data_IF_315790585215
#
_entry.id   IF_315790585215
#
_cell.length_a   1.000
_cell.length_b   1.000
_cell.length_c   1.000
_cell.angle_alpha   90.00
_cell.angle_beta   90.00
_cell.angle_gamma   90.00
#
_symmetry.space_group_name_H-M   'P 1'
#
loop_
_entity.id
_entity.type
_entity.pdbx_description
1 polymer ?
#
# COMPACT_ATOMS: atom_id res chain seq x y z
N UNK A 1 -11.34 33.00 6.76
CA UNK A 1 -9.77 31.97 6.75
C UNK A 1 -9.55 30.69 5.33
N UNK A 2 -10.07 31.73 4.18
CA UNK A 2 -10.42 30.66 3.09
C UNK A 2 -8.96 30.78 2.29
N UNK A 3 -7.39 30.83 2.50
CA UNK A 3 -6.65 30.89 1.37
C UNK A 3 -5.95 29.70 1.52
N UNK A 4 -5.52 29.28 3.21
CA UNK A 4 -4.61 28.23 3.46
C UNK A 4 -4.44 26.60 3.25
N UNK A 5 -6.27 26.28 3.05
CA UNK A 5 -6.59 24.29 2.67
C UNK A 5 -6.30 24.75 1.43
N UNK A 6 -6.52 25.41 0.58
CA UNK A 6 -6.63 24.89 -1.43
C UNK A 6 -5.04 24.54 -1.45
N UNK A 7 -4.22 25.91 -1.21
CA UNK A 7 -2.58 25.39 -1.12
C UNK A 7 -1.83 24.13 -0.90
N UNK A 8 -2.49 24.34 0.74
CA UNK A 8 -1.78 22.70 0.92
C UNK A 8 -2.35 21.88 0.74
N UNK A 9 -3.64 21.72 0.06
CA UNK A 9 -3.38 20.23 -0.86
C UNK A 9 -3.21 20.39 -1.84
N UNK A 10 -2.77 21.36 -2.58
CA UNK A 10 -2.07 21.27 -4.01
C UNK A 10 -0.97 20.89 -3.72
N UNK A 11 -0.03 21.01 -2.49
CA UNK A 11 1.00 21.33 -2.35
C UNK A 11 1.23 19.65 -1.76
N UNK A 12 0.38 18.84 -1.02
CA UNK A 12 0.68 17.43 -0.91
C UNK A 12 0.37 16.81 -1.77
N UNK A 13 -0.30 16.91 -2.93
CA UNK A 13 -1.34 16.15 -4.03
C UNK A 13 0.36 16.26 -4.96
N UNK A 14 0.67 17.53 -5.07
CA UNK A 14 2.30 18.17 -5.58
C UNK A 14 3.20 17.49 -4.90
N UNK A 15 3.55 16.86 -3.84
CA UNK A 15 4.73 16.23 -3.18
C UNK A 15 4.52 14.58 -3.31
N UNK A 16 3.36 14.54 -3.31
CA UNK A 16 2.95 12.87 -3.67
C UNK A 16 3.46 12.96 -5.28
N UNK A 17 2.92 13.59 -5.92
CA UNK A 17 3.33 13.68 -7.68
C UNK A 17 4.71 13.87 -7.74
N UNK A 18 5.00 15.01 -7.32
CA UNK A 18 6.39 15.58 -7.91
C UNK A 18 7.41 14.45 -7.13
N UNK A 19 7.07 14.13 -5.73
CA UNK A 19 7.76 13.27 -5.26
C UNK A 19 8.13 11.35 -5.91
N UNK A 20 6.94 11.22 -6.58
CA UNK A 20 6.83 9.50 -7.71
C UNK A 20 7.37 9.99 -8.91
N UNK A 21 7.42 11.47 -9.12
CA UNK A 21 7.90 12.13 -10.72
C UNK A 21 9.22 12.50 -10.45
N UNK A 22 9.96 13.03 -9.30
CA UNK A 22 11.23 13.24 -8.84
C UNK A 22 12.19 12.01 -8.73
N UNK A 23 11.31 10.42 -8.29
CA UNK A 23 12.10 9.71 -7.81
C UNK A 23 12.26 8.65 -9.64
N UNK A 24 11.17 8.71 -10.54
CA UNK A 24 11.29 8.57 -11.54
C UNK A 24 12.02 9.17 -12.96
N UNK A 25 12.26 10.67 -12.25
CA UNK A 25 13.31 11.67 -12.93
C UNK A 25 15.16 11.31 -12.39
N UNK A 26 15.48 11.48 -11.00
CA UNK A 26 16.25 10.60 -10.49
C UNK A 26 16.94 9.39 -11.11
N UNK A 27 15.94 8.35 -11.15
CA UNK A 27 16.39 7.00 -11.51
C UNK A 27 16.71 6.68 -12.64
N UNK A 28 15.72 7.48 -13.74
CA UNK A 28 15.53 7.21 -15.35
C UNK A 28 17.40 7.14 -15.55
N UNK A 29 17.99 6.49 -16.29
CA UNK A 29 19.39 5.91 -16.83
C UNK A 29 19.39 7.16 -17.73
N UNK A 30 20.74 8.27 -18.13
CA UNK A 30 20.62 8.27 -19.19
C UNK A 30 21.01 6.78 -19.82
N UNK A 31 20.23 6.61 -20.83
CA UNK A 31 19.77 5.05 -21.75
C UNK A 31 21.20 4.78 -22.46
N UNK A 32 22.13 6.19 -22.64
CA UNK A 32 23.49 6.25 -23.47
C UNK A 32 24.79 5.73 -23.26
N UNK A 33 24.68 5.35 -21.86
CA UNK A 33 26.17 4.59 -21.20
C UNK A 33 25.62 3.49 -20.67
N UNK A 34 25.75 2.07 -21.23
CA UNK A 34 25.85 1.18 -20.36
C UNK A 34 26.75 0.81 -19.36
N UNK A 35 26.95 1.76 -18.51
CA UNK A 35 27.35 1.22 -16.87
C UNK A 35 26.34 1.54 -15.99
N UNK A 36 26.74 0.08 -14.95
CA UNK A 36 25.61 0.32 -13.73
C UNK A 36 25.76 1.51 -12.86
N UNK A 37 24.78 2.04 -12.41
CA UNK A 37 24.62 3.23 -11.85
C UNK A 37 24.78 2.77 -10.21
N UNK A 38 25.87 3.72 -9.26
CA UNK A 38 26.41 2.87 -8.06
C UNK A 38 25.65 3.44 -7.05
N UNK A 39 24.09 4.21 -7.61
CA UNK A 39 23.17 4.64 -6.41
C UNK A 39 22.60 3.89 -5.04
N UNK A 40 22.82 2.98 -5.56
CA UNK A 40 22.03 2.22 -4.76
C UNK A 40 22.47 1.56 -3.19
N UNK A 41 23.78 1.89 -3.84
CA UNK A 41 24.63 0.94 -2.44
C UNK A 41 24.92 2.12 -1.15
N UNK A 42 24.70 3.51 -1.25
CA UNK A 42 24.72 4.61 -0.61
C UNK A 42 23.69 4.97 0.43
N UNK A 43 22.31 4.15 -0.01
CA UNK A 43 21.47 4.08 0.39
C UNK A 43 20.81 3.87 1.76
N UNK A 44 21.26 2.27 2.13
CA UNK A 44 21.11 1.72 2.94
C UNK A 44 22.35 1.21 3.91
N UNK A 45 23.33 2.23 4.04
CA UNK A 45 24.66 2.24 5.38
C UNK A 45 24.66 0.74 5.61
N UNK A 46 24.90 -0.04 4.82
CA UNK A 46 25.03 -1.39 5.45
C UNK A 46 26.49 -1.36 4.41
N UNK A 47 27.32 -1.45 4.98
CA UNK A 47 28.89 -1.83 4.51
C UNK A 47 28.94 -3.50 4.34
N UNK A 48 29.04 -3.66 3.31
CA UNK A 48 29.42 -5.07 2.43
C UNK A 48 30.60 -5.55 2.32
N UNK A 49 31.28 -6.49 3.12
CA UNK A 49 32.59 -6.85 2.79
C UNK A 49 32.59 -6.81 1.03
N UNK A 50 33.96 -6.04 0.58
CA UNK A 50 34.54 -6.10 -0.82
C UNK A 50 35.05 -7.85 -0.87
N UNK A 51 34.58 -8.80 -1.46
CA UNK A 51 35.27 -10.12 -2.10
C UNK A 51 34.56 -10.38 -3.40
N UNK A 52 35.82 -9.30 -3.89
CA UNK A 52 35.92 -10.19 -5.56
C UNK A 52 35.86 -11.35 -6.07
N UNK A 53 36.24 -12.52 -4.83
CA UNK A 53 36.36 -14.18 -5.71
C UNK A 53 34.92 -14.44 -5.66
N UNK A 54 33.46 -13.71 -4.90
CA UNK A 54 32.40 -14.35 -5.16
C UNK A 54 31.66 -14.32 -6.54
N UNK A 55 32.30 -13.18 -7.39
CA UNK A 55 32.13 -12.48 -8.75
C UNK A 55 32.20 -13.90 -9.51
N UNK A 56 33.07 -14.21 -9.52
CA UNK A 56 33.88 -14.72 -10.65
C UNK A 56 33.38 -16.13 -10.54
N UNK A 57 32.76 -17.00 -8.75
CA UNK A 57 32.38 -18.25 -8.86
C UNK A 57 30.98 -18.15 -9.68
N UNK A 58 30.34 -17.31 -9.47
CA UNK A 58 28.98 -17.09 -10.03
C UNK A 58 28.74 -16.98 -10.93
N UNK A 59 29.96 -16.14 -11.82
CA UNK A 59 29.63 -16.31 -13.27
C UNK A 59 29.74 -17.98 -14.14
N UNK A 60 31.03 -18.56 -13.02
CA UNK A 60 31.33 -19.81 -14.05
C UNK A 60 30.17 -20.75 -13.59
N UNK A 61 29.20 -20.99 -12.54
CA UNK A 61 28.03 -21.52 -12.21
C UNK A 61 27.05 -21.30 -13.25
N UNK A 62 26.53 -19.78 -13.41
CA UNK A 62 25.65 -19.94 -14.67
C UNK A 62 25.73 -20.38 -16.00
N UNK A 63 27.24 -19.96 -16.45
CA UNK A 63 27.64 -20.73 -17.82
C UNK A 63 27.27 -22.55 -17.55
N UNK A 64 27.70 -22.65 -16.36
CA UNK A 64 27.49 -24.33 -16.54
C UNK A 64 26.23 -24.36 -16.51
N UNK A 65 25.06 -24.06 -15.84
CA UNK A 65 23.30 -24.28 -16.01
C UNK A 65 23.00 -23.94 -17.54
N UNK A 66 23.66 -22.80 -17.69
CA UNK A 66 22.78 -22.72 -19.15
C UNK A 66 23.44 -23.62 -20.63
N UNK A 67 24.50 -24.36 -20.09
CA UNK A 67 24.58 -25.88 -21.45
C UNK A 67 24.59 -26.76 -21.03
N UNK A 68 23.64 -26.78 -19.61
CA UNK A 68 22.63 -27.81 -19.37
C UNK A 68 20.91 -27.73 -19.40
N UNK A 69 20.80 -27.16 -19.96
CA UNK A 69 19.30 -27.12 -20.46
C UNK A 69 18.41 -27.47 -21.72
N UNK A 70 19.88 -27.74 -23.11
CA UNK A 70 18.96 -27.73 -24.27
C UNK A 70 19.09 -29.47 -24.22
N UNK A 71 18.82 -30.11 -23.28
CA UNK A 71 18.54 -31.84 -23.10
C UNK A 71 17.35 -32.04 -22.96
N UNK A 72 16.63 -31.24 -22.03
CA UNK A 72 14.89 -31.60 -21.45
C UNK A 72 13.96 -31.23 -22.54
N UNK A 73 14.09 -30.27 -23.53
CA UNK A 73 12.95 -29.91 -24.24
C UNK A 73 12.67 -30.43 -25.77
N UNK A 74 13.02 -31.68 -25.46
CA UNK A 74 12.69 -33.11 -26.70
C UNK A 74 12.29 -33.96 -26.17
N UNK A 75 12.26 -34.29 -24.76
CA UNK A 75 11.61 -35.61 -23.98
C UNK A 75 9.95 -35.49 -24.38
N UNK A 76 9.02 -34.08 -24.45
CA UNK A 76 8.16 -33.74 -23.75
C UNK A 76 7.17 -33.88 -25.23
N UNK A 77 7.64 -34.24 -26.24
CA UNK A 77 7.07 -33.86 -28.05
C UNK A 77 6.24 -35.48 -28.01
N UNK A 78 6.57 -36.56 -27.72
CA UNK A 78 5.79 -37.92 -27.78
C UNK A 78 5.25 -38.62 -26.57
N UNK A 79 4.41 -37.89 -26.59
CA UNK A 79 2.96 -38.03 -25.60
C UNK A 79 1.80 -38.53 -26.28
N UNK A 80 1.59 -40.11 -26.80
CA UNK A 80 0.43 -40.08 -27.18
C UNK A 80 -0.70 -40.07 -26.85
N UNK A 81 -1.80 -40.01 -28.11
CA UNK A 81 -3.33 -39.73 -27.70
C UNK A 81 -3.89 -40.99 -27.90
N UNK A 82 -4.58 -41.06 -26.67
CA UNK A 82 -5.40 -42.40 -26.48
C UNK A 82 -6.68 -41.79 -25.91
N UNK A 83 -7.70 -41.76 -26.53
CA UNK A 83 -9.15 -41.34 -26.33
C UNK A 83 -9.92 -42.69 -25.87
N UNK A 84 -10.37 -42.17 -24.83
CA UNK A 84 -11.48 -43.32 -24.27
C UNK A 84 -12.12 -42.68 -22.95
N UNK A 85 -13.65 -42.80 -22.73
CA UNK A 85 -14.62 -42.78 -22.51
C UNK A 85 -14.48 -42.94 -21.43
N UNK A 86 -15.14 -42.32 -20.57
CA UNK A 86 -16.19 -42.74 -18.95
C UNK A 86 -17.01 -41.50 -18.71
N UNK A 87 -18.39 -41.90 -19.62
CA UNK A 87 -19.62 -41.07 -18.83
C UNK A 87 -19.95 -41.64 -17.88
N UNK A 88 -20.20 -41.36 -16.67
CA UNK A 88 -21.30 -41.36 -15.13
C UNK A 88 -20.87 -40.46 -14.55
N UNK A 89 -21.20 -39.32 -13.61
CA UNK A 89 -22.11 -39.71 -13.06
C UNK A 89 -23.16 -38.41 -12.46
N UNK A 90 -24.74 -38.20 -13.38
CA UNK A 90 -25.28 -36.95 -12.64
C UNK A 90 -25.95 -37.80 -11.15
N UNK A 91 -25.32 -37.10 -9.96
CA UNK A 91 -26.48 -37.12 -8.59
C UNK A 91 -25.96 -35.81 -7.72
N UNK A 92 -26.19 -35.41 -7.07
CA UNK A 92 -26.08 -34.49 -6.03
C UNK A 92 -26.08 -32.67 -6.37
N UNK A 93 -27.10 -32.22 -7.11
CA UNK A 93 -27.98 -30.84 -7.05
C UNK A 93 -29.72 -30.93 -5.91
N UNK A 94 -29.34 -30.71 -4.81
CA UNK A 94 -30.14 -30.45 -3.85
C UNK A 94 -29.77 -30.76 -2.41
N UNK A 95 -30.39 -29.73 -1.46
CA UNK A 95 -30.20 -29.56 -0.23
C UNK A 95 -29.01 -28.88 0.54
N UNK A 96 -29.64 -27.67 0.32
CA UNK A 96 -29.28 -26.04 1.59
C UNK A 96 -30.34 -25.16 1.82
N UNK A 97 -31.75 -25.54 1.57
CA UNK A 97 -32.59 -24.77 2.45
C UNK A 97 -33.41 -25.24 3.95
N UNK A 98 -33.75 -24.66 4.70
CA UNK A 98 -34.25 -25.24 6.27
C UNK A 98 -33.41 -26.29 6.88
N UNK A 99 -33.25 -24.75 8.13
CA UNK A 99 -33.03 -24.72 9.56
C UNK A 99 -32.93 -23.59 10.22
N UNK A 100 -35.20 -23.57 10.25
CA UNK A 100 -35.54 -22.97 11.28
C UNK A 100 -35.39 -23.35 12.81
N UNK A 101 -34.78 -22.32 13.72
CA UNK A 101 -35.70 -22.65 15.38
C UNK A 101 -34.30 -23.00 15.92
N UNK A 102 -33.55 -22.29 16.79
CA UNK A 102 -33.00 -22.79 18.08
C UNK A 102 -33.02 -21.44 18.66
N UNK A 103 -34.44 -20.68 19.77
CA UNK A 103 -35.10 -20.27 20.97
C UNK A 103 -33.40 -20.59 21.99
N UNK A 104 -32.88 -19.30 22.02
CA UNK A 104 -32.36 -18.96 23.50
C UNK A 104 -32.75 -19.06 24.16
N UNK A 105 -32.41 -19.33 25.70
CA UNK A 105 -33.38 -19.40 26.80
C UNK A 105 -33.00 -17.62 27.61
N UNK A 106 -33.78 -17.36 28.21
CA UNK A 106 -34.05 -15.92 28.49
C UNK A 106 -33.07 -15.82 30.02
N UNK A 107 -32.47 -14.73 29.59
CA UNK A 107 -31.46 -14.00 30.76
C UNK A 107 -32.11 -13.07 31.40
N UNK A 108 -33.18 -13.39 32.70
CA UNK A 108 -33.97 -12.64 33.03
C UNK A 108 -33.01 -12.20 34.43
N UNK A 109 -33.27 -10.74 34.70
CA UNK A 109 -32.30 -9.87 36.00
C UNK A 109 -31.09 -9.19 35.44
N UNK A 110 -31.03 -7.98 35.48
CA UNK A 110 -30.20 -6.99 36.08
C UNK A 110 -30.56 -6.60 36.78
N UNK A 111 -29.52 -6.50 38.11
CA UNK A 111 -30.06 -5.48 39.45
C UNK A 111 -30.09 -4.40 38.86
N UNK A 112 -30.69 -3.51 39.79
CA UNK A 112 -30.50 -1.92 39.21
C UNK A 112 -28.97 -1.32 39.39
N UNK A 113 -28.89 0.06 39.12
CA UNK A 113 -27.71 0.22 39.73
C UNK A 113 -27.83 0.73 41.18
N UNK A 114 -26.53 0.67 41.95
CA UNK A 114 -26.78 1.16 43.18
C UNK A 114 -26.13 2.70 43.22
N UNK A 115 -27.69 3.32 43.02
CA UNK A 115 -27.83 4.85 43.75
C UNK A 115 -27.00 4.90 45.12
N UNK A 116 -25.26 5.42 45.25
CA UNK A 116 -24.16 5.40 45.74
C UNK A 116 -22.75 5.80 45.44
N UNK A 117 -22.40 6.30 44.47
CA UNK A 117 -21.06 6.53 44.33
C UNK A 117 -20.77 8.18 44.33
N UNK A 118 -21.43 8.80 45.20
CA UNK A 118 -21.11 10.55 44.55
C UNK A 118 -20.22 10.41 45.73
N UNK A 119 -19.71 10.22 46.74
CA UNK A 119 -18.57 10.31 47.82
C UNK A 119 -17.47 9.31 48.15
N UNK A 120 -16.23 9.33 47.40
CA UNK A 120 -14.96 9.13 47.89
C UNK A 120 -14.06 9.34 46.29
N UNK A 121 -14.28 10.89 46.49
CA UNK A 121 -12.84 11.50 45.53
C UNK A 121 -11.65 11.56 46.72
N UNK A 122 -10.43 10.41 46.38
CA UNK A 122 -9.30 10.21 47.04
C UNK A 122 -8.61 11.55 47.22
N UNK A 123 -8.63 12.13 48.88
CA UNK A 123 -7.67 13.13 49.45
C UNK A 123 -6.18 13.02 49.40
N UNK A 124 -6.14 12.56 47.83
CA UNK A 124 -4.60 11.91 47.50
C UNK A 124 -4.15 11.93 46.50
N UNK A 125 -3.83 13.86 45.87
CA UNK A 125 -3.43 14.34 44.52
C UNK A 125 -2.91 15.27 45.50
N UNK A 126 -2.77 15.85 46.59
CA UNK A 126 -1.65 16.51 47.05
C UNK A 126 -0.20 16.16 47.18
N UNK A 127 -0.13 15.41 46.09
CA UNK A 127 1.15 14.70 46.16
C UNK A 127 2.62 15.58 45.29
N UNK A 128 3.18 16.47 46.17
CA UNK A 128 4.28 17.14 45.49
C UNK A 128 4.51 17.83 44.17
N UNK A 129 4.07 18.84 44.69
CA UNK A 129 4.70 20.70 43.84
C UNK A 129 5.34 21.09 44.18
N UNK A 130 6.38 20.37 45.39
CA UNK A 130 7.48 20.71 46.25
C UNK A 130 8.67 20.31 45.57
N UNK A 131 8.76 19.80 44.45
CA UNK A 131 10.44 19.77 44.11
C UNK A 131 10.55 20.74 42.51
N UNK A 132 9.67 22.04 42.64
CA UNK A 132 10.18 22.59 41.49
C UNK A 132 12.05 22.67 42.11
N UNK A 133 12.53 22.70 40.80
CA UNK A 133 14.20 22.93 40.79
C UNK A 133 14.61 24.36 41.44
N UNK A 134 15.60 24.51 42.10
CA UNK A 134 15.54 25.70 43.27
C UNK A 134 16.51 26.33 41.99
N UNK A 135 16.39 26.91 40.48
CA UNK A 135 16.79 27.78 39.96
C UNK A 135 15.42 28.51 39.63
N UNK A 136 14.74 28.56 40.07
CA UNK A 136 13.14 29.58 40.39
C UNK A 136 13.60 30.62 42.28
N UNK A 137 14.61 30.44 42.44
CA UNK A 137 14.93 31.29 43.75
C UNK A 137 15.02 32.88 43.55
N UNK A 138 14.14 33.33 44.04
CA UNK A 138 14.51 35.08 43.80
C UNK A 138 15.33 35.52 44.03
N UNK A 139 16.26 35.87 42.77
CA UNK A 139 17.18 37.23 42.84
C UNK A 139 16.11 38.33 41.48
N UNK A 140 15.84 39.38 42.31
CA UNK A 140 14.77 40.18 41.98
C UNK A 140 15.30 41.16 40.70
N UNK A 141 15.52 40.22 39.51
CA UNK A 141 16.16 40.45 38.13
C UNK A 141 15.49 39.53 37.40
N UNK A 142 13.95 40.04 36.28
CA UNK A 142 13.17 39.38 35.56
C UNK A 142 14.12 38.69 34.71
N UNK A 143 13.96 37.01 34.71
CA UNK A 143 14.35 36.96 33.77
C UNK A 143 14.04 37.05 32.41
N UNK A 144 14.55 37.60 31.13
CA UNK A 144 14.58 38.08 30.00
C UNK A 144 14.52 37.03 29.27
N UNK A 145 13.50 36.02 29.56
CA UNK A 145 12.86 34.80 27.94
C UNK A 145 12.55 35.63 26.90
N UNK A 146 13.14 35.80 25.76
CA UNK A 146 12.63 36.32 24.97
C UNK A 146 11.61 35.74 24.10
N UNK A 147 11.21 34.78 24.61
CA UNK A 147 9.94 33.63 24.30
C UNK A 147 9.03 34.58 24.88
N UNK A 148 7.91 35.12 23.86
CA UNK A 148 6.47 35.40 24.33
C UNK A 148 5.86 34.46 24.80
N UNK A 149 6.13 32.89 24.83
CA UNK A 149 5.22 31.17 25.15
C UNK A 149 6.22 31.32 26.80
N UNK A 150 7.22 31.62 26.96
CA UNK A 150 7.28 31.94 28.60
C UNK A 150 7.06 32.56 29.49
N UNK A 151 6.50 33.69 28.83
CA UNK A 151 5.67 34.65 29.53
C UNK A 151 4.50 34.21 29.81
N UNK A 152 4.07 33.77 28.39
CA UNK A 152 2.56 33.22 28.35
C UNK A 152 2.17 31.96 29.68
N UNK A 153 3.27 30.55 29.53
CA UNK A 153 3.07 29.73 30.51
C UNK A 153 3.16 30.49 32.11
N UNK A 154 4.40 31.24 32.40
CA UNK A 154 4.50 31.96 33.44
C UNK A 154 3.45 32.55 34.33
N UNK A 155 2.08 33.28 33.70
CA UNK A 155 0.98 34.03 33.46
C UNK A 155 0.28 32.66 34.21
N UNK A 156 0.03 31.92 33.33
CA UNK A 156 -0.86 30.79 33.19
C UNK A 156 -0.96 30.11 34.60
N UNK A 157 0.67 29.80 34.73
CA UNK A 157 0.45 28.81 36.38
C UNK A 157 0.52 29.50 37.74
N UNK A 158 0.53 31.12 37.69
CA UNK A 158 0.39 31.66 38.69
C UNK A 158 -1.23 32.23 38.93
N UNK A 159 -2.08 31.71 38.35
CA UNK A 159 -3.64 31.80 38.37
C UNK A 159 -4.33 31.21 39.49
N UNK A 160 -4.52 31.46 40.44
CA UNK A 160 -4.82 30.82 41.67
C UNK A 160 -6.31 29.59 41.11
N UNK A 161 -5.98 28.42 40.91
CA UNK A 161 -7.23 27.72 40.70
C UNK A 161 -8.21 27.58 41.59
N UNK A 162 -9.17 28.60 41.41
CA UNK A 162 -10.32 28.83 41.84
C UNK A 162 -10.79 27.65 42.05
N UNK A 163 -11.58 27.04 42.65
CA UNK A 163 -12.04 25.41 42.26
C UNK A 163 -13.45 25.61 41.90
N UNK A 164 -14.29 26.38 41.59
CA UNK A 164 -14.89 26.94 41.00
C UNK A 164 -15.38 27.60 39.27
N UNK A 165 -14.26 27.09 38.60
CA UNK A 165 -14.06 27.33 37.13
C UNK A 165 -14.33 26.22 36.65
N UNK A 166 -15.97 26.49 36.48
CA UNK A 166 -16.88 25.12 36.20
C UNK A 166 -16.49 25.03 34.65
N UNK A 167 -15.77 24.44 34.19
CA UNK A 167 -15.41 24.14 32.53
C UNK A 167 -16.75 24.29 31.66
N UNK A 168 -16.36 25.52 31.32
CA UNK A 168 -17.11 25.94 30.78
C UNK A 168 -17.66 24.94 29.34
N UNK A 169 -18.49 23.94 29.29
CA UNK A 169 -18.39 23.53 27.95
C UNK A 169 -18.54 24.51 26.58
N UNK A 170 -17.32 23.92 26.01
CA UNK A 170 -17.35 25.18 25.11
C UNK A 170 -18.67 25.53 23.94
N UNK A 171 -19.08 26.47 23.91
CA UNK A 171 -20.74 26.87 23.25
C UNK A 171 -21.00 26.85 22.01
N UNK A 172 -19.71 26.45 21.22
CA UNK A 172 -19.64 26.30 19.88
C UNK A 172 -19.33 25.10 19.61
N UNK A 173 -19.89 24.04 18.75
CA UNK A 173 -19.64 22.62 18.22
C UNK A 173 -18.17 23.39 17.28
N UNK A 174 -18.66 24.54 16.89
CA UNK A 174 -17.13 24.76 15.76
C UNK A 174 -15.77 24.86 16.71
N UNK A 175 -15.44 25.00 17.69
CA UNK A 175 -14.64 25.57 18.54
C UNK A 175 -14.14 23.87 18.75
N UNK A 176 -15.05 23.16 19.21
CA UNK A 176 -14.79 21.99 19.64
C UNK A 176 -13.92 20.89 18.55
N UNK A 177 -14.50 21.00 16.58
CA UNK A 177 -13.91 20.89 16.08
C UNK A 177 -12.45 21.50 15.61
N UNK A 178 -12.52 22.51 16.34
CA UNK A 178 -10.96 23.17 16.24
C UNK A 178 -9.62 23.09 16.64
N UNK A 179 -9.99 22.09 17.66
CA UNK A 179 -9.01 21.46 19.21
C UNK A 179 -9.23 19.72 18.65
N UNK A 180 -10.04 19.33 17.75
CA UNK A 180 -9.86 17.92 16.98
C UNK A 180 -9.40 17.79 15.63
N UNK A 181 -7.97 18.20 15.29
CA UNK A 181 -7.54 18.52 14.27
C UNK A 181 -7.42 17.10 13.63
N UNK A 182 -7.25 15.99 14.51
CA UNK A 182 -7.50 15.17 14.17
C UNK A 182 -8.35 14.44 13.63
N UNK A 183 -10.07 14.64 13.73
CA UNK A 183 -11.04 14.28 13.31
C UNK A 183 -11.47 14.90 12.09
N UNK A 184 -10.87 16.62 11.86
CA UNK A 184 -11.15 17.06 10.64
C UNK A 184 -10.14 16.16 9.70
N UNK A 185 -9.33 16.54 9.59
CA UNK A 185 -8.41 15.29 9.11
C UNK A 185 -8.75 14.03 8.34
N UNK A 186 -8.97 13.40 9.55
CA UNK A 186 -9.64 12.16 8.77
C UNK A 186 -11.08 11.76 8.17
N UNK A 187 -11.80 13.02 8.48
CA UNK A 187 -13.04 13.08 7.78
C UNK A 187 -12.82 13.11 6.20
N UNK A 188 -11.79 14.55 6.07
CA UNK A 188 -11.16 14.47 4.96
C UNK A 188 -10.67 13.70 4.17
N UNK A 189 -9.69 12.92 4.90
CA UNK A 189 -8.97 12.10 4.34
C UNK A 189 -10.44 10.86 3.31
N UNK A 190 -11.47 10.86 4.46
CA UNK A 190 -12.57 9.53 4.14
C UNK A 190 -13.39 10.13 2.92
N UNK A 191 -13.76 11.53 2.81
CA UNK A 191 -14.14 12.56 1.55
C UNK A 191 -13.31 12.36 0.46
N UNK A 192 -12.13 12.50 0.27
CA UNK A 192 -10.89 12.36 -0.65
C UNK A 192 -10.90 10.95 -0.87
N UNK A 193 -10.43 9.89 -0.14
CA UNK A 193 -10.93 8.77 -0.32
C UNK A 193 -11.73 8.52 -1.54
N UNK A 194 -13.15 8.58 -1.09
CA UNK A 194 -14.74 8.32 -1.77
C UNK A 194 -14.97 8.92 -2.70
N UNK A 195 -14.19 10.23 -2.97
CA UNK A 195 -14.70 10.89 -4.13
C UNK A 195 -14.01 10.17 -4.89
N UNK A 196 -12.60 9.97 -5.00
CA UNK A 196 -11.58 9.73 -5.69
C UNK A 196 -11.84 7.79 -6.06
N UNK A 197 -12.45 7.18 -5.07
CA UNK A 197 -12.50 5.76 -5.37
C UNK A 197 -14.05 6.15 -6.33
N UNK A 198 -14.71 6.99 -6.48
CA UNK A 198 -16.36 6.66 -6.90
C UNK A 198 -15.92 7.17 -8.06
N UNK A 199 -14.74 8.15 -7.98
CA UNK A 199 -14.08 8.94 -10.14
C UNK A 199 -13.76 7.47 -10.60
N UNK A 200 -12.48 6.70 -10.00
CA UNK A 200 -12.16 5.39 -10.08
C UNK A 200 -13.01 4.42 -10.98
N UNK A 201 -13.85 4.20 -9.92
CA UNK A 201 -15.15 2.78 -10.27
C UNK A 201 -15.43 3.43 -11.50
N UNK A 202 -16.29 4.45 -11.74
CA UNK A 202 -17.11 5.31 -12.91
C UNK A 202 -15.81 5.01 -13.90
N UNK A 203 -14.98 5.77 -14.23
CA UNK A 203 -13.75 5.66 -14.98
C UNK A 203 -13.62 3.72 -15.19
N UNK A 204 -13.42 3.21 -14.72
CA UNK A 204 -13.15 1.78 -14.39
C UNK A 204 -14.35 1.02 -15.29
N UNK A 205 -15.97 1.55 -14.80
CA UNK A 205 -17.28 0.57 -15.20
C UNK A 205 -17.47 1.63 -17.05
N UNK A 206 -17.03 2.75 -17.18
CA UNK A 206 -17.40 3.10 -18.62
C UNK A 206 -16.17 3.08 -19.57
N UNK A 207 -15.22 3.41 -19.36
CA UNK A 207 -14.09 3.04 -20.06
C UNK A 207 -12.87 1.85 -20.21
N UNK A 208 -12.84 1.57 -18.60
CA UNK A 208 -11.78 0.50 -18.63
C UNK A 208 -12.32 -0.57 -19.49
N UNK A 209 -13.04 -1.31 -19.80
CA UNK A 209 -13.92 -2.69 -19.95
C UNK A 209 -12.82 -3.65 -21.11
N UNK A 210 -12.89 -2.67 -21.96
CA UNK A 210 -12.60 -3.13 -23.53
C UNK A 210 -10.72 -2.84 -23.84
N UNK A 211 -9.85 -3.23 -22.91
CA UNK A 211 -8.85 -2.73 -23.19
C UNK A 211 -7.53 -4.46 -22.80
N UNK A 212 -8.14 -5.47 -23.49
CA UNK A 212 -7.39 -6.34 -23.57
C UNK A 212 -6.51 -6.21 -24.70
N UNK A 213 -5.32 -6.88 -24.52
CA UNK A 213 -3.61 -6.54 -25.80
C UNK A 213 -4.37 -7.62 -26.35
N UNK A 214 -4.04 -7.20 -28.02
CA UNK A 214 -4.16 -8.05 -28.72
C UNK A 214 -2.74 -9.09 -28.90
N UNK A 215 -3.37 -10.34 -29.02
CA UNK A 215 -2.61 -11.78 -28.95
C UNK A 215 -1.82 -11.18 -30.43
N UNK A 216 -0.07 -11.85 -30.31
CA UNK A 216 0.80 -11.54 -31.18
C UNK A 216 1.73 -12.40 -31.04
N UNK A 217 1.84 -13.61 -31.85
CA UNK A 217 2.53 -14.29 -32.00
C UNK A 217 3.87 -13.80 -32.40
N UNK A 218 4.21 -12.71 -33.44
CA UNK A 218 5.45 -12.23 -33.92
C UNK A 218 5.69 -11.50 -33.11
N UNK A 219 5.48 -11.15 -31.86
CA UNK A 219 6.38 -10.36 -31.12
C UNK A 219 7.50 -10.88 -30.28
N UNK A 220 8.59 -10.52 -30.09
CA UNK A 220 9.59 -11.13 -29.43
C UNK A 220 9.57 -10.56 -27.97
N UNK A 221 8.97 -11.08 -27.58
CA UNK A 221 8.58 -10.36 -25.82
C UNK A 221 9.02 -11.44 -24.77
N UNK A 222 9.69 -10.99 -24.14
CA UNK A 222 10.44 -12.01 -22.72
C UNK A 222 10.07 -11.14 -21.57
N UNK A 223 9.02 -11.89 -21.13
CA UNK A 223 8.31 -11.34 -19.52
C UNK A 223 9.37 -11.44 -18.25
N UNK A 224 9.68 -12.24 -18.63
CA UNK A 224 10.51 -12.64 -17.19
C UNK A 224 11.87 -11.64 -17.00
N UNK A 225 12.54 -11.36 -18.40
CA UNK A 225 13.38 -10.30 -18.51
C UNK A 225 13.06 -8.94 -18.39
N UNK A 226 11.73 -8.69 -18.62
CA UNK A 226 10.95 -7.38 -18.40
C UNK A 226 10.88 -7.28 -16.80
N UNK A 227 10.81 -8.58 -16.31
CA UNK A 227 10.08 -8.52 -14.76
C UNK A 227 11.53 -8.17 -13.69
N UNK A 228 12.35 -8.73 -14.55
CA UNK A 228 14.00 -8.88 -13.59
C UNK A 228 14.62 -7.56 -13.63
N UNK A 229 14.46 -6.92 -15.14
CA UNK A 229 15.34 -5.71 -15.41
C UNK A 229 14.77 -4.62 -15.48
N UNK A 230 13.02 -4.61 -15.65
CA UNK A 230 12.11 -3.36 -15.56
C UNK A 230 11.93 -2.54 -14.77
N UNK A 231 12.28 -2.37 -13.50
CA UNK A 231 12.00 -1.75 -12.08
C UNK A 231 11.84 -0.31 -12.63
N UNK A 232 12.64 0.60 -13.22
CA UNK A 232 13.00 1.56 -13.49
C UNK A 232 12.34 2.17 -15.26
N UNK A 233 11.96 0.83 -15.89
CA UNK A 233 11.28 1.44 -17.22
C UNK A 233 10.10 1.56 -17.00
N UNK A 234 9.60 2.09 -16.44
CA UNK A 234 7.97 2.65 -16.16
C UNK A 234 7.21 3.41 -17.46
N UNK A 235 8.55 4.81 -17.53
CA UNK A 235 8.57 5.64 -18.88
C UNK A 235 8.57 4.90 -19.94
N UNK A 236 8.95 3.39 -20.57
CA UNK A 236 8.70 3.08 -21.81
C UNK A 236 7.54 2.87 -22.20
N UNK A 237 6.39 3.09 -21.41
CA UNK A 237 5.17 3.05 -21.90
C UNK A 237 4.34 3.98 -20.99
N UNK A 238 4.44 5.13 -21.35
CA UNK A 238 3.83 6.22 -21.05
C UNK A 238 2.14 6.36 -20.69
N UNK A 239 1.15 5.65 -21.35
CA UNK A 239 0.16 5.56 -21.04
C UNK A 239 0.22 4.52 -19.89
N UNK A 240 0.60 3.36 -20.10
CA UNK A 240 0.47 2.65 -18.78
C UNK A 240 0.65 3.30 -17.23
N UNK A 241 2.00 3.77 -17.74
CA UNK A 241 2.82 4.52 -16.40
C UNK A 241 1.92 5.71 -15.44
N UNK A 242 1.11 6.40 -16.62
CA UNK A 242 0.20 7.36 -16.58
C UNK A 242 -0.97 6.97 -15.98
N UNK A 243 -1.71 5.79 -16.03
CA UNK A 243 -2.85 4.88 -15.46
C UNK A 243 -2.60 4.31 -14.08
N UNK A 244 -1.50 3.88 -14.01
CA UNK A 244 -0.74 3.35 -12.69
C UNK A 244 -0.56 4.32 -11.61
N UNK A 245 -0.52 5.84 -11.96
CA UNK A 245 -0.10 7.04 -11.24
C UNK A 245 -1.35 7.09 -11.16
N UNK A 246 -2.53 7.55 -11.91
CA UNK A 246 -3.67 8.13 -11.68
C UNK A 246 -4.94 7.25 -11.21
N UNK A 247 -4.62 6.20 -11.57
CA UNK A 247 -5.98 5.14 -11.41
C UNK A 247 -5.26 3.75 -10.87
N UNK A 248 -4.23 3.72 -9.34
CA UNK A 248 -3.14 2.49 -9.07
C UNK A 248 -4.32 1.21 -9.21
N UNK A 249 -5.11 1.39 -8.12
CA UNK A 249 -6.23 0.62 -8.14
C UNK A 249 -7.12 -0.02 -9.36
N UNK A 250 -7.13 0.56 -10.37
CA UNK A 250 -7.86 0.19 -11.65
C UNK A 250 -6.80 -0.87 -12.35
N UNK A 251 -5.72 0.01 -12.61
CA UNK A 251 -4.74 -0.93 -13.33
C UNK A 251 -3.95 -2.31 -12.48
N UNK A 252 -3.93 -1.64 -11.12
CA UNK A 252 -3.30 -3.27 -10.53
C UNK A 252 -4.48 -4.20 -10.68
N UNK A 253 -5.89 -3.63 -10.01
CA UNK A 253 -7.07 -5.19 -10.63
C UNK A 253 -6.67 -5.67 -11.81
N UNK A 254 -7.10 -4.61 -12.88
CA UNK A 254 -6.67 -5.19 -13.85
C UNK A 254 -5.66 -6.48 -14.58
N UNK A 255 -3.90 -5.76 -13.73
CA UNK A 255 -3.03 -7.12 -14.12
C UNK A 255 -3.51 -8.03 -13.14
N UNK A 256 -3.95 -8.11 -11.99
CA UNK A 256 -3.57 -9.24 -10.91
C UNK A 256 -4.97 -10.15 -11.64
N UNK A 257 -6.12 -9.90 -12.28
CA UNK A 257 -7.27 -9.99 -12.88
C UNK A 257 -7.08 -10.91 -14.52
N UNK A 258 -5.91 -10.50 -14.85
CA UNK A 258 -5.74 -11.08 -16.35
C UNK A 258 -4.24 -11.86 -15.75
N UNK A 259 -3.86 -11.54 -14.70
CA UNK A 259 -2.88 -12.94 -14.52
C UNK A 259 -3.70 -14.03 -13.68
N UNK A 260 -5.15 -13.96 -13.71
CA UNK A 260 -5.53 -15.30 -13.16
C UNK A 260 -5.48 -14.92 -11.74
N UNK A 261 -5.24 -14.44 -10.57
CA UNK A 261 -4.69 -14.16 -9.38
C UNK A 261 -6.34 -13.91 -8.60
N UNK A 262 -6.45 -12.94 -9.06
CA UNK A 262 -8.23 -12.35 -8.14
C UNK A 262 -8.91 -12.03 -9.41
N UNK A 263 -10.46 -12.04 -9.08
CA UNK A 263 -11.51 -10.86 -9.38
C UNK A 263 -11.43 -9.84 -9.77
N UNK A 264 -11.70 -8.62 -11.40
CA UNK A 264 -11.44 -7.67 -10.97
C UNK A 264 -11.56 -6.78 -10.54
N UNK A 265 -12.76 -6.97 -9.39
CA UNK A 265 -13.76 -5.89 -8.23
C UNK A 265 -13.07 -6.37 -7.42
N UNK A 266 -13.07 -7.70 -6.65
CA UNK A 266 -12.34 -8.17 -5.71
C UNK A 266 -10.94 -7.26 -5.57
N UNK A 267 -10.02 -7.27 -6.55
CA UNK A 267 -8.91 -6.90 -6.38
C UNK A 267 -9.20 -5.12 -6.40
N UNK A 268 -9.74 -4.86 -7.35
CA UNK A 268 -9.96 -3.09 -6.88
C UNK A 268 -10.14 -2.26 -5.57
N UNK A 269 -11.55 -3.16 -5.44
CA UNK A 269 -11.85 -3.41 -3.34
C UNK A 269 -10.73 -3.42 -2.38
N UNK A 270 -9.93 -4.48 -2.59
CA UNK A 270 -8.96 -4.76 -1.87
C UNK A 270 -7.70 -3.54 -2.10
N UNK A 271 -7.22 -2.93 -3.59
CA UNK A 271 -6.53 -2.56 -2.97
C UNK A 271 -6.85 -0.66 -2.50
N UNK A 272 -7.93 -0.11 -3.27
CA UNK A 272 -8.86 0.95 -3.07
C UNK A 272 -8.89 0.94 -1.18
N UNK A 273 -9.56 0.20 -1.16
CA UNK A 273 -9.61 -0.05 0.88
C UNK A 273 -8.62 -0.01 1.72
N UNK A 274 -7.42 -0.71 1.08
CA UNK A 274 -5.72 -0.33 1.40
C UNK A 274 -5.63 1.22 1.52
N UNK A 275 -5.75 1.66 0.76
CA UNK A 275 -5.09 2.97 0.59
C UNK A 275 -5.97 4.02 1.56
N UNK A 276 -7.09 3.86 2.03
CA UNK A 276 -7.97 4.39 3.04
C UNK A 276 -6.96 5.09 4.56
N UNK A 277 -6.20 3.99 5.01
CA UNK A 277 -5.44 4.43 6.31
C UNK A 277 -4.38 4.84 6.08
N UNK A 278 -3.95 4.70 4.67
CA UNK A 278 -2.92 5.37 4.29
C UNK A 278 -2.93 7.07 4.15
N UNK A 279 -3.93 7.72 3.92
CA UNK A 279 -4.60 9.15 3.68
C UNK A 279 -4.82 9.52 5.02
N UNK A 280 -5.69 8.48 5.61
CA UNK A 280 -5.80 9.16 7.29
C UNK A 280 -5.12 9.11 8.39
N UNK A 281 -3.81 8.23 8.50
CA UNK A 281 -2.85 8.38 9.42
C UNK A 281 -1.43 9.14 9.01
N UNK A 282 -1.66 9.58 7.48
CA UNK A 282 0.39 10.09 7.11
C UNK A 282 1.54 9.14 7.70
N UNK A 283 1.27 8.58 8.70
CA UNK A 283 2.62 7.43 9.40
C UNK A 283 2.66 6.37 8.08
N UNK A 284 1.82 5.62 7.77
CA UNK A 284 1.69 4.45 7.38
C UNK A 284 1.76 4.53 5.83
N UNK A 285 2.80 5.59 5.62
CA UNK A 285 2.67 5.56 3.68
C UNK A 285 2.63 4.55 2.56
N UNK A 286 1.83 3.74 2.57
CA UNK A 286 1.97 2.51 1.92
C UNK A 286 2.15 1.04 2.67
N UNK A 287 2.01 0.82 3.90
CA UNK A 287 2.36 -0.49 4.64
C UNK A 287 1.10 -0.99 4.33
N UNK A 288 0.53 -0.40 3.96
CA UNK A 288 -1.50 -1.36 4.17
C UNK A 288 -1.58 -2.01 2.91
N UNK A 289 -1.07 -1.03 1.48
CA UNK A 289 -1.03 -1.47 0.23
C UNK A 289 0.03 -2.32 -0.40
N UNK A 290 1.00 -1.89 0.55
CA UNK A 290 2.71 -2.75 0.03
C UNK A 290 2.09 -4.30 0.41
N UNK A 291 1.11 -4.95 1.25
CA UNK A 291 0.66 -6.24 1.37
C UNK A 291 0.24 -6.74 -0.12
N UNK A 292 -0.73 -6.31 -0.06
CA UNK A 292 -1.23 -6.74 -1.41
C UNK A 292 -0.43 -6.43 -2.73
N UNK A 293 -0.08 -5.46 -3.33
CA UNK A 293 1.55 -5.65 -3.58
C UNK A 293 2.26 -6.30 -3.98
N UNK A 294 2.66 -6.57 -3.10
CA UNK A 294 4.35 -7.70 -3.06
C UNK A 294 3.44 -9.22 -2.45
N UNK A 295 2.02 -9.56 -2.22
CA UNK A 295 1.73 -10.55 -2.41
C UNK A 295 1.13 -11.32 -3.47
N UNK A 296 0.68 -10.27 -4.54
CA UNK A 296 0.59 -10.38 -6.00
C UNK A 296 1.51 -10.24 -6.86
N UNK A 297 2.92 -9.59 -6.11
CA UNK A 297 4.05 -9.58 -7.09
C UNK A 297 4.67 -11.13 -6.89
N UNK A 298 4.76 -11.65 -5.43
CA UNK A 298 5.44 -13.05 -5.50
C UNK A 298 4.74 -14.14 -6.13
N UNK A 299 3.28 -13.87 -6.09
CA UNK A 299 2.60 -14.99 -6.90
C UNK A 299 2.79 -14.84 -8.63
N UNK A 300 2.83 -13.88 -8.99
CA UNK A 300 3.37 -13.47 -10.36
C UNK A 300 4.57 -14.05 -11.18
N UNK A 301 5.64 -13.76 -9.60
CA UNK A 301 7.14 -14.51 -10.06
C UNK A 301 6.98 -16.09 -10.41
N UNK A 302 5.88 -16.52 -8.94
CA UNK A 302 5.74 -18.40 -9.13
C UNK A 302 5.15 -18.45 -10.48
N UNK A 303 4.12 -17.85 -11.42
CA UNK A 303 3.41 -18.25 -12.41
C UNK A 303 4.56 -17.98 -13.37
N UNK A 304 5.72 -17.15 -13.15
CA UNK A 304 6.45 -17.01 -14.25
C UNK A 304 7.48 -17.83 -14.35
N UNK A 305 7.61 -18.84 -13.63
CA UNK A 305 8.64 -20.31 -13.19
C UNK A 305 9.80 -19.11 -12.48
N UNK A 306 9.84 -18.14 -12.00
CA UNK A 306 11.02 -17.41 -11.68
C UNK A 306 11.04 -17.38 -10.00
N UNK A 307 11.94 -17.50 -9.16
CA UNK A 307 12.48 -17.64 -7.83
C UNK A 307 12.02 -16.99 -7.15
N UNK A 308 11.06 -17.03 -6.39
CA UNK A 308 9.92 -16.51 -5.30
C UNK A 308 10.89 -17.23 -3.84
N UNK A 309 10.64 -15.66 -3.11
CA UNK A 309 11.43 -16.60 -1.55
C UNK A 309 11.75 -15.17 -0.98
N UNK A 310 12.26 -15.66 0.24
CA UNK A 310 12.28 -14.44 1.20
C UNK A 310 13.20 -13.62 1.12
N UNK A 311 14.59 -13.57 0.33
CA UNK A 311 15.40 -12.42 -0.53
C UNK A 311 14.33 -11.24 -1.70
N UNK A 312 13.69 -12.34 -2.37
CA UNK A 312 12.51 -11.45 -3.04
C UNK A 312 11.38 -10.55 -2.70
N UNK A 313 10.90 -10.89 -1.13
CA UNK A 313 10.28 -10.47 -0.37
C UNK A 313 11.11 -8.90 -0.13
N UNK A 314 12.14 -8.56 0.64
CA UNK A 314 12.63 -7.60 0.98
C UNK A 314 13.21 -6.63 -0.44
N UNK A 315 13.29 -7.14 -1.40
CA UNK A 315 13.42 -6.05 -2.90
C UNK A 315 12.21 -5.62 -3.12
N UNK A 316 10.64 -6.49 -3.13
CA UNK A 316 10.01 -6.19 -3.70
C UNK A 316 9.08 -5.19 -2.96
N UNK A 317 9.35 -5.49 -0.96
CA UNK A 317 9.02 -4.57 -0.26
C UNK A 317 9.57 -2.78 -0.53
N UNK A 318 10.47 -2.90 -0.90
CA UNK A 318 11.63 -1.57 -0.88
C UNK A 318 10.98 -0.92 -2.19
N UNK A 319 10.64 -1.80 -3.07
CA UNK A 319 10.49 -1.74 -4.94
C UNK A 319 8.81 -0.84 -4.38
N UNK A 320 8.01 -1.34 -4.17
CA UNK A 320 6.42 -0.88 -3.25
C UNK A 320 6.54 0.21 -2.63
N UNK A 321 7.91 0.44 -1.75
CA UNK A 321 7.54 1.69 -0.94
C UNK A 321 8.38 2.73 -1.55
N UNK A 322 8.90 2.82 -2.09
CA UNK A 322 9.99 3.41 -3.27
C UNK A 322 9.16 4.28 -4.29
N UNK A 323 8.69 3.26 -4.91
CA UNK A 323 7.65 3.44 -6.45
C UNK A 323 6.72 2.76 -6.77
N UNK A 324 5.51 2.87 -6.01
CA UNK A 324 4.72 1.79 -5.77
C UNK A 324 3.96 1.98 -7.52
N UNK A 325 3.47 3.11 -8.06
CA UNK A 325 3.28 3.20 -9.12
C UNK A 325 4.27 3.08 -10.46
N UNK A 326 5.85 3.01 -10.38
CA UNK A 326 6.67 1.68 -10.83
C UNK A 326 6.30 0.33 -10.87
N UNK A 327 5.90 -0.01 -9.96
CA UNK A 327 5.71 -1.28 -9.56
C UNK A 327 4.86 -1.73 -10.32
N UNK A 328 3.49 -0.92 -9.88
CA UNK A 328 2.24 -1.38 -10.82
C UNK A 328 1.83 -1.62 -12.38
N UNK A 329 3.03 -0.06 -13.01
CA UNK A 329 3.47 -0.31 -14.15
C UNK A 329 4.18 -1.17 -14.78
N UNK A 330 4.84 -1.88 -14.10
CA UNK A 330 6.23 -2.73 -14.51
C UNK A 330 5.56 -4.52 -14.64
N UNK A 331 3.93 -4.42 -13.55
CA UNK A 331 3.77 -5.83 -13.34
C UNK A 331 2.61 -5.93 -14.38
N UNK A 332 1.96 -4.80 -14.99
CA UNK A 332 1.17 -4.83 -15.79
C UNK A 332 1.96 -4.99 -17.63
N UNK A 333 2.98 -4.35 -17.62
CA UNK A 333 3.94 -4.78 -19.07
C UNK A 333 3.58 -6.32 -18.40
N UNK A 334 4.50 -6.81 -17.64
CA UNK A 334 4.61 -7.76 -17.90
C UNK A 334 3.66 -9.29 -17.70
N UNK A 335 2.76 -8.42 -17.52
CA UNK A 335 1.37 -9.79 -17.99
C UNK A 335 1.12 -9.50 -19.15
N UNK A 336 1.31 -8.30 -19.69
CA UNK A 336 0.57 -7.79 -21.20
C UNK A 336 1.77 -8.35 -22.24
N UNK A 337 2.78 -8.15 -21.72
CA UNK A 337 4.03 -9.13 -22.68
C UNK A 337 3.38 -10.90 -22.41
N UNK A 338 3.00 -11.21 -21.83
CA UNK A 338 2.92 -12.72 -21.02
C UNK A 338 1.93 -12.96 -21.79
N UNK A 339 0.75 -11.97 -21.69
CA UNK A 339 -0.48 -12.33 -22.07
C UNK A 339 -0.23 -12.39 -23.92
N UNK A 340 0.26 -11.44 -24.71
CA UNK A 340 0.66 -11.19 -26.06
C UNK A 340 1.52 -12.54 -26.54
N UNK A 341 2.24 -12.82 -26.02
CA UNK A 341 3.36 -14.34 -26.51
C UNK A 341 2.29 -15.19 -25.86
N UNK A 342 1.49 -15.46 -25.42
CA UNK A 342 0.78 -16.80 -25.00
C UNK A 342 1.45 -17.54 -24.06
N UNK A 343 1.91 -16.88 -23.00
CA UNK A 343 2.66 -17.90 -22.30
C UNK A 343 2.00 -18.46 -20.80
N UNK A 344 2.01 -19.51 -20.84
CA UNK A 344 1.12 -21.01 -20.18
C UNK A 344 0.87 -20.30 -19.01
N UNK A 345 1.70 -20.01 -18.23
CA UNK A 345 1.19 -19.44 -16.92
C UNK A 345 0.24 -18.45 -16.99
N UNK A 346 -0.19 -17.54 -17.85
CA UNK A 346 -1.54 -16.98 -18.36
C UNK A 346 -2.40 -17.31 -19.14
N UNK A 347 -3.26 -18.01 -17.94
CA UNK A 347 -4.50 -18.73 -19.30
C UNK A 347 -5.10 -17.51 -19.82
N UNK A 348 -5.35 -17.96 -21.11
CA UNK A 348 -6.31 -17.26 -21.84
C UNK A 348 -7.60 -17.43 -20.91
N UNK A 349 -7.59 -17.15 -20.24
CA UNK A 349 -9.09 -17.52 -19.14
C UNK A 349 -10.25 -16.40 -19.95
N UNK A 350 -9.89 -16.75 -20.80
CA UNK A 350 -11.71 -15.91 -21.12
C UNK A 350 -11.52 -14.39 -21.25
N UNK A 351 -11.26 -13.81 -22.85
CA UNK A 351 -12.15 -12.96 -22.97
C UNK A 351 -13.59 -12.94 -22.25
N UNK A 352 -14.09 -12.17 -21.06
CA UNK A 352 -14.84 -12.15 -20.36
C UNK A 352 -16.39 -12.96 -21.00
N UNK A 353 -16.66 -14.09 -20.28
CA UNK A 353 -17.90 -14.59 -20.72
C UNK A 353 -19.13 -13.75 -19.98
N UNK A 354 -19.47 -13.55 -20.58
CA UNK A 354 -20.56 -11.94 -20.16
C UNK A 354 -21.53 -12.70 -19.34
#
# INVERSE_FOLDING_TARGET
MDGMSSLTLLNHISVAIFGAAACCRAVAPSAARGAPSPVFVAALGVALPRSSALSLGLARAVEKARREQPLRAEAHANGTLTASQDSKTLAGASQIAAAEGAALPGIAGAPPPPSGIAQLLPSRALLSLHVLPGWCREDGTEPRTSSLRARGFARLARRPFDEEEVVAQPADPIEWACTHTWSAWFLYAIVIWAVGTMVTFVFASLFYWNRVPKYDNRASLNPEETFLSGHFGCLSDSPTCLMAFLCPAVRWADTVHMAGLLSFWCAFWILAVCYLPSLAFFVLWGLFPLVPLVTARQQLRGKLGLPAGNETWVSDCCFASFCSCCLIAQEARVVNEAYIVGHTAMPISGGRAD
#
